data_IF_171418759787
#
_entry.id   IF_171418759787
#
_cell.length_a   1.000
_cell.length_b   1.000
_cell.length_c   1.000
_cell.angle_alpha   90.00
_cell.angle_beta   90.00
_cell.angle_gamma   90.00
#
_symmetry.space_group_name_H-M   'P 1'
#
loop_
_entity.id
_entity.type
_entity.pdbx_description
1 polymer ?
#
# COMPACT_ATOMS: atom_id res chain seq x y z
N UNK A 1 -30.86 59.56 -24.39
CA UNK A 1 -29.26 59.19 -23.02
C UNK A 1 -29.70 58.62 -21.64
N UNK A 2 -30.80 58.80 -21.39
CA UNK A 2 -30.89 58.06 -19.71
C UNK A 2 -31.13 56.56 -20.45
N UNK A 3 -32.43 56.61 -21.47
CA UNK A 3 -32.60 54.99 -21.71
C UNK A 3 -31.23 53.93 -22.16
N UNK A 4 -30.70 54.75 -22.91
CA UNK A 4 -29.34 54.10 -23.32
C UNK A 4 -28.30 53.14 -22.02
N UNK A 5 -28.12 54.72 -21.26
CA UNK A 5 -27.52 54.38 -20.07
C UNK A 5 -27.95 53.53 -18.93
N UNK A 6 -29.81 53.48 -18.58
CA UNK A 6 -30.04 52.02 -17.97
C UNK A 6 -29.91 50.86 -18.84
N UNK A 7 -29.86 50.66 -19.87
CA UNK A 7 -29.88 49.57 -20.87
C UNK A 7 -28.45 49.03 -21.07
N UNK A 8 -27.63 49.80 -20.83
CA UNK A 8 -25.92 49.99 -21.09
C UNK A 8 -25.74 49.03 -19.46
N UNK A 9 -26.25 50.09 -18.45
CA UNK A 9 -26.27 49.31 -16.69
C UNK A 9 -26.95 48.11 -16.36
N UNK A 10 -27.64 47.84 -16.86
CA UNK A 10 -28.84 46.41 -17.42
C UNK A 10 -27.79 45.48 -17.96
N UNK A 11 -27.44 45.46 -18.98
CA UNK A 11 -25.93 44.55 -19.58
C UNK A 11 -24.77 44.53 -18.52
N UNK A 12 -24.07 45.52 -18.16
CA UNK A 12 -23.24 45.10 -17.33
C UNK A 12 -23.28 44.22 -16.12
N UNK A 13 -24.46 44.39 -15.73
CA UNK A 13 -24.93 44.35 -14.58
C UNK A 13 -25.32 42.29 -14.38
N UNK A 14 -25.88 42.41 -15.72
CA UNK A 14 -26.17 40.75 -16.38
C UNK A 14 -24.58 39.72 -16.49
N UNK A 15 -23.64 41.08 -16.71
CA UNK A 15 -22.81 40.30 -17.46
C UNK A 15 -21.78 39.72 -16.70
N UNK A 16 -21.62 40.63 -15.02
CA UNK A 16 -20.59 40.80 -14.22
C UNK A 16 -21.72 39.67 -13.29
N UNK A 17 -22.63 39.61 -12.81
CA UNK A 17 -23.38 38.65 -12.25
C UNK A 17 -22.51 37.15 -11.99
N UNK A 18 -21.98 36.68 -13.46
CA UNK A 18 -21.43 35.05 -12.54
C UNK A 18 -20.01 35.50 -12.43
N UNK A 19 -19.74 36.86 -12.48
CA UNK A 19 -18.06 36.69 -11.03
C UNK A 19 -18.05 37.06 -9.60
N UNK A 20 -20.11 37.79 -9.68
CA UNK A 20 -20.37 37.59 -8.10
C UNK A 20 -20.34 35.96 -7.15
N UNK A 21 -21.53 35.21 -8.04
CA UNK A 21 -21.21 33.99 -8.44
C UNK A 21 -20.05 32.83 -7.18
N UNK A 22 -19.16 33.13 -8.35
CA UNK A 22 -17.62 32.91 -8.07
C UNK A 22 -17.24 33.22 -6.92
N UNK A 23 -17.00 34.39 -6.65
CA UNK A 23 -16.62 35.65 -5.04
C UNK A 23 -17.77 34.35 -4.32
N UNK A 24 -18.70 34.58 -4.41
CA UNK A 24 -20.04 34.11 -3.19
C UNK A 24 -18.94 32.34 -2.67
N UNK A 25 -19.25 31.51 -3.59
CA UNK A 25 -18.87 30.42 -3.88
C UNK A 25 -17.57 30.14 -2.95
N UNK A 26 -16.65 31.24 -3.51
CA UNK A 26 -15.36 30.75 -3.12
C UNK A 26 -15.60 31.55 -1.29
N UNK A 27 -16.55 32.02 -1.00
CA UNK A 27 -16.47 32.86 0.34
C UNK A 27 -17.18 31.46 1.01
N UNK A 28 -18.18 30.84 0.16
CA UNK A 28 -18.02 29.82 1.49
C UNK A 28 -17.66 28.89 1.33
N UNK A 29 -16.75 28.12 0.31
CA UNK A 29 -15.39 27.09 0.63
C UNK A 29 -14.51 27.96 1.81
N UNK A 30 -14.06 28.95 2.01
CA UNK A 30 -13.53 29.56 3.08
C UNK A 30 -14.02 29.21 4.22
N UNK A 31 -15.58 29.52 4.26
CA UNK A 31 -16.30 29.04 5.24
C UNK A 31 -16.80 27.93 5.43
N UNK A 32 -16.26 26.72 4.89
CA UNK A 32 -15.89 25.37 5.14
C UNK A 32 -16.56 24.38 4.14
N UNK A 33 -17.93 24.78 3.46
CA UNK A 33 -19.08 24.17 2.74
C UNK A 33 -17.78 23.78 1.24
N UNK A 34 -17.49 22.96 1.07
CA UNK A 34 -16.24 22.23 0.52
C UNK A 34 -17.36 21.86 -0.88
N UNK A 35 -18.65 21.57 -0.70
CA UNK A 35 -19.61 20.74 -2.01
C UNK A 35 -20.34 21.84 -2.40
N UNK A 36 -19.91 23.63 -2.42
CA UNK A 36 -20.70 24.54 -2.95
C UNK A 36 -20.08 24.46 -4.55
N UNK A 37 -20.66 24.75 -5.50
CA UNK A 37 -20.27 24.90 -7.11
C UNK A 37 -20.93 26.33 -7.78
N UNK A 38 -19.93 26.69 -8.40
CA UNK A 38 -20.10 27.84 -8.75
C UNK A 38 -21.18 27.38 -9.81
N UNK A 39 -22.41 28.44 -10.48
CA UNK A 39 -23.67 27.94 -11.18
C UNK A 39 -23.27 28.40 -12.82
N UNK A 40 -24.20 27.47 -12.96
CA UNK A 40 -24.16 27.32 -14.94
C UNK A 40 -24.48 28.98 -14.98
N UNK A 41 -24.27 29.53 -16.50
CA UNK A 41 -25.35 30.69 -16.84
C UNK A 41 -25.87 30.25 -17.58
N UNK A 42 -27.14 31.23 -18.05
CA UNK A 42 -27.63 31.31 -19.04
C UNK A 42 -27.21 31.63 -20.70
N UNK A 43 -26.37 32.49 -20.42
CA UNK A 43 -25.47 33.05 -21.80
C UNK A 43 -24.21 33.30 -21.32
N UNK A 44 -23.23 32.34 -20.97
CA UNK A 44 -21.84 32.04 -20.70
C UNK A 44 -21.13 33.06 -22.01
N UNK A 45 -20.17 34.03 -21.56
CA UNK A 45 -19.08 34.31 -22.18
C UNK A 45 -18.10 33.31 -21.93
N UNK A 46 -17.39 33.22 -23.35
CA UNK A 46 -16.11 31.78 -23.49
C UNK A 46 -15.70 31.44 -22.06
N UNK A 47 -14.54 32.95 -22.06
CA UNK A 47 -13.67 33.26 -21.14
C UNK A 47 -14.12 32.50 -19.26
N UNK A 48 -14.93 33.07 -19.66
CA UNK A 48 -16.00 32.99 -17.83
C UNK A 48 -16.70 32.05 -17.65
N UNK A 49 -16.81 31.29 -18.76
CA UNK A 49 -16.93 30.03 -18.82
C UNK A 49 -15.85 28.63 -18.81
N UNK A 50 -14.61 29.06 -19.38
CA UNK A 50 -13.66 28.43 -18.77
C UNK A 50 -12.97 28.25 -17.86
N UNK A 51 -13.14 30.29 -17.14
CA UNK A 51 -12.52 29.95 -16.08
C UNK A 51 -13.93 29.71 -14.93
N UNK A 52 -14.87 29.35 -15.14
CA UNK A 52 -15.78 28.73 -14.19
C UNK A 52 -15.79 27.08 -13.99
N UNK A 53 -15.02 26.76 -15.44
CA UNK A 53 -14.91 24.59 -15.39
C UNK A 53 -13.26 24.46 -14.45
N UNK A 54 -12.59 25.14 -14.89
CA UNK A 54 -11.01 25.11 -13.79
C UNK A 54 -11.34 25.55 -12.78
N UNK A 55 -12.07 26.22 -12.19
CA UNK A 55 -12.48 26.63 -10.57
C UNK A 55 -13.60 25.25 -10.20
N UNK A 56 -14.25 25.20 -10.61
CA UNK A 56 -14.88 23.48 -10.35
C UNK A 56 -14.44 22.58 -10.09
N UNK A 57 -13.07 22.43 -11.13
CA UNK A 57 -12.84 21.26 -11.11
C UNK A 57 -11.31 21.50 -10.06
N UNK A 58 -11.06 22.64 -9.72
CA UNK A 58 -10.00 22.75 -8.49
C UNK A 58 -10.88 22.65 -7.13
N UNK A 59 -11.91 23.18 -7.06
CA UNK A 59 -13.00 22.54 -6.33
C UNK A 59 -13.19 21.46 -5.81
N UNK A 60 -13.41 20.75 -6.85
CA UNK A 60 -13.20 18.50 -6.90
C UNK A 60 -12.27 18.22 -6.62
N UNK A 61 -11.19 18.70 -6.64
CA UNK A 61 -9.88 18.45 -6.51
C UNK A 61 -9.68 18.10 -5.12
N UNK A 62 -9.71 19.56 -4.51
CA UNK A 62 -9.78 19.89 -2.86
C UNK A 62 -10.61 19.29 -2.13
N UNK A 63 -12.03 19.23 -2.15
CA UNK A 63 -13.02 18.47 -1.71
C UNK A 63 -12.84 16.69 -1.37
N UNK A 64 -12.24 16.33 -2.60
CA UNK A 64 -11.33 15.15 -3.04
C UNK A 64 -10.42 14.44 -1.73
N UNK A 65 -9.28 15.79 -1.85
CA UNK A 65 -8.33 15.53 -1.24
C UNK A 65 -8.56 15.84 0.37
N UNK A 66 -9.72 17.06 0.92
CA UNK A 66 -10.01 16.90 2.25
C UNK A 66 -10.86 15.60 2.53
N UNK A 67 -11.67 14.81 1.82
CA UNK A 67 -12.20 14.22 2.49
C UNK A 67 -11.28 12.49 2.49
N UNK A 68 -10.37 12.82 1.33
CA UNK A 68 -9.31 11.43 1.54
C UNK A 68 -8.59 11.76 2.99
N UNK A 69 -8.23 12.68 3.55
CA UNK A 69 -7.29 13.33 4.60
C UNK A 69 -8.46 13.01 6.00
N UNK A 70 -9.74 13.24 5.75
CA UNK A 70 -10.39 13.21 6.93
C UNK A 70 -10.71 11.56 7.30
N UNK A 71 -10.74 10.56 5.79
CA UNK A 71 -10.78 9.66 6.03
C UNK A 71 -9.82 8.53 6.46
N UNK A 72 -8.63 9.33 6.12
CA UNK A 72 -7.56 8.99 6.84
C UNK A 72 -7.46 9.09 8.30
N UNK A 73 -7.66 10.34 8.54
CA UNK A 73 -7.23 10.57 9.97
C UNK A 73 -8.13 9.90 10.93
N UNK A 74 -9.52 9.69 10.26
CA UNK A 74 -10.41 9.08 11.20
C UNK A 74 -10.43 7.50 11.64
N UNK A 75 -9.31 6.98 10.69
CA UNK A 75 -8.89 5.92 11.12
C UNK A 75 -7.57 5.44 11.43
N UNK A 76 -6.76 6.51 11.22
CA UNK A 76 -5.78 6.46 12.42
C UNK A 76 -6.08 6.94 13.94
N UNK A 77 -7.11 7.26 14.32
CA UNK A 77 -7.71 7.84 15.47
C UNK A 77 -8.22 6.55 15.83
N UNK A 78 -8.93 5.74 15.21
CA UNK A 78 -9.49 4.60 15.45
C UNK A 78 -8.72 3.59 15.64
N UNK A 79 -7.79 3.72 15.18
CA UNK A 79 -6.64 2.30 15.31
C UNK A 79 -5.62 2.66 16.44
N UNK A 80 -5.38 3.99 16.68
CA UNK A 80 -4.70 4.54 17.72
C UNK A 80 -5.52 4.17 19.07
N UNK A 81 -6.62 4.11 19.10
CA UNK A 81 -7.21 3.85 20.09
C UNK A 81 -7.54 2.15 20.29
N UNK A 82 -7.75 1.60 19.27
CA UNK A 82 -7.42 -0.18 19.42
C UNK A 82 -6.60 -0.56 19.73
N UNK A 83 -5.19 0.09 19.18
CA UNK A 83 -3.86 -0.60 19.82
C UNK A 83 -3.78 0.10 20.95
N UNK A 84 -4.31 1.33 21.98
CA UNK A 84 -4.29 1.65 23.11
C UNK A 84 -4.75 0.49 24.18
N UNK A 85 -5.85 0.19 23.36
CA UNK A 85 -6.36 -0.92 24.06
C UNK A 85 -6.15 -2.15 24.12
N UNK A 86 -5.11 -2.81 22.67
CA UNK A 86 -4.35 -4.06 23.21
C UNK A 86 -3.09 -3.95 23.66
N UNK A 87 -2.85 -3.30 23.65
CA UNK A 87 -1.59 -2.73 24.81
C UNK A 87 -1.65 -2.49 26.47
N UNK A 88 -3.22 -2.64 26.88
CA UNK A 88 -3.36 -1.95 27.83
C UNK A 88 -3.23 -3.56 28.43
N UNK A 89 -3.83 -4.95 27.76
CA UNK A 89 -3.94 -5.95 28.28
C UNK A 89 -2.43 -6.66 28.90
N UNK A 90 -1.38 -6.90 27.87
CA UNK A 90 -0.41 -7.32 27.86
C UNK A 90 0.27 -6.36 29.43
N UNK A 91 0.63 -4.85 29.12
CA UNK A 91 0.93 -4.46 30.54
C UNK A 91 0.11 -4.73 31.90
N UNK A 92 -0.85 -4.79 31.90
CA UNK A 92 -1.61 -5.01 33.30
C UNK A 92 -1.07 -6.87 33.39
N UNK A 93 -0.87 -7.77 32.11
CA UNK A 93 -0.68 -8.77 32.84
C UNK A 93 1.15 -8.88 33.32
N UNK A 94 1.81 -8.35 32.47
CA UNK A 94 2.86 -7.85 33.65
C UNK A 94 3.28 -7.36 34.76
N UNK A 95 2.02 -6.03 34.70
CA UNK A 95 2.12 -5.69 35.88
C UNK A 95 1.60 -6.36 37.32
N UNK A 96 0.93 -7.38 36.85
CA UNK A 96 0.34 -8.50 38.00
C UNK A 96 1.08 -9.71 38.39
N UNK A 97 2.13 -9.89 37.48
CA UNK A 97 3.24 -10.70 37.54
C UNK A 97 4.40 -10.21 38.42
N UNK A 98 4.76 -8.91 38.24
CA UNK A 98 5.40 -7.93 38.97
C UNK A 98 5.03 -8.07 40.43
N UNK A 99 3.58 -7.74 40.69
CA UNK A 99 2.59 -7.52 41.80
C UNK A 99 2.95 -8.78 42.82
N UNK A 100 2.80 -9.89 42.03
CA UNK A 100 3.02 -11.58 42.51
C UNK A 100 4.39 -11.66 43.34
N UNK A 101 5.42 -11.07 42.17
CA UNK A 101 6.81 -11.41 42.38
C UNK A 101 7.00 -10.83 43.89
N UNK A 102 6.63 -9.67 43.66
CA UNK A 102 7.02 -8.48 44.96
C UNK A 102 6.11 -8.67 46.38
N UNK A 103 4.63 -9.54 46.20
CA UNK A 103 4.17 -10.10 47.48
C UNK A 103 4.89 -11.44 48.03
N UNK A 104 5.82 -11.52 47.20
CA UNK A 104 6.61 -12.94 47.62
C UNK A 104 5.25 -14.54 47.15
N UNK A 105 4.50 -14.21 46.57
CA UNK A 105 3.63 -15.36 46.20
C UNK A 105 3.75 -16.41 45.37
N UNK A 106 5.42 -16.03 44.27
CA UNK A 106 6.04 -16.90 43.61
C UNK A 106 7.33 -17.73 44.51
N UNK A 107 7.08 -18.64 45.02
CA UNK A 107 7.69 -19.11 45.94
C UNK A 107 8.68 -20.40 45.53
N UNK A 108 8.40 -20.79 44.36
CA UNK A 108 9.40 -21.83 43.79
C UNK A 108 10.03 -21.03 42.43
N UNK A 109 11.05 -21.63 42.20
CA UNK A 109 12.06 -21.67 41.31
C UNK A 109 11.23 -21.49 39.99
N UNK A 110 10.24 -22.72 40.33
CA UNK A 110 9.49 -23.22 38.81
C UNK A 110 8.56 -22.09 38.37
N UNK A 111 8.08 -21.74 39.57
CA UNK A 111 6.74 -20.94 39.25
C UNK A 111 7.19 -19.06 38.79
N UNK A 112 8.62 -19.00 39.72
CA UNK A 112 9.26 -17.58 39.08
C UNK A 112 9.53 -17.61 37.54
N UNK A 113 10.35 -18.92 37.13
CA UNK A 113 10.41 -18.95 35.65
C UNK A 113 9.45 -19.16 34.70
N UNK A 114 8.44 -19.42 35.36
CA UNK A 114 7.17 -19.40 34.52
C UNK A 114 6.36 -18.33 34.37
N UNK A 115 6.37 -17.56 35.17
CA UNK A 115 5.95 -16.00 35.16
C UNK A 115 6.90 -14.82 34.44
N UNK A 116 8.47 -15.52 34.28
CA UNK A 116 9.51 -14.50 33.42
C UNK A 116 9.07 -14.90 32.80
N UNK A 117 8.98 -16.24 31.72
CA UNK A 117 8.77 -16.70 30.52
C UNK A 117 7.33 -15.68 30.20
N UNK A 118 6.30 -15.91 30.67
CA UNK A 118 5.20 -15.16 30.76
C UNK A 118 5.60 -13.62 30.36
N UNK A 119 6.44 -12.69 31.12
CA UNK A 119 6.67 -11.61 31.16
C UNK A 119 7.44 -11.09 29.73
N UNK A 120 8.48 -12.07 29.40
CA UNK A 120 9.10 -12.16 27.86
C UNK A 120 7.68 -12.16 26.65
N UNK A 121 6.57 -13.23 27.01
CA UNK A 121 6.09 -13.16 25.90
C UNK A 121 5.12 -12.40 25.53
N UNK A 122 4.67 -11.74 26.58
CA UNK A 122 4.08 -10.55 26.63
C UNK A 122 4.59 -9.40 26.49
N UNK A 123 5.56 -8.97 26.61
CA UNK A 123 6.78 -7.50 25.87
C UNK A 123 6.51 -8.13 24.63
N UNK A 124 7.12 -9.67 23.83
CA UNK A 124 7.39 -9.40 22.56
C UNK A 124 5.87 -9.44 21.99
N UNK A 125 4.96 -9.61 22.19
CA UNK A 125 3.64 -9.29 21.84
C UNK A 125 3.33 -7.90 21.81
N UNK A 126 3.74 -6.94 22.90
CA UNK A 126 3.41 -5.22 22.19
C UNK A 126 4.56 -5.10 21.22
N UNK A 127 5.43 -5.71 21.35
CA UNK A 127 6.59 -5.10 19.83
C UNK A 127 6.01 -5.27 18.83
N UNK A 128 5.85 -6.63 18.89
CA UNK A 128 4.86 -6.96 17.31
C UNK A 128 3.55 -6.35 17.15
N UNK A 129 2.96 -6.04 17.91
CA UNK A 129 1.89 -4.50 18.16
C UNK A 129 2.62 -3.16 17.17
N UNK A 130 3.23 -2.84 18.20
CA UNK A 130 4.45 -1.80 17.73
C UNK A 130 5.20 -1.39 16.69
N UNK A 131 5.23 -2.77 16.04
CA UNK A 131 5.67 -2.61 14.87
C UNK A 131 4.15 -2.51 13.47
N UNK A 132 3.31 -3.12 14.40
CA UNK A 132 2.35 -3.17 13.33
C UNK A 132 1.73 -1.55 13.11
N UNK A 133 1.73 -0.92 14.05
CA UNK A 133 1.26 0.32 14.16
C UNK A 133 2.48 1.26 13.24
N UNK A 134 3.67 0.81 13.54
CA UNK A 134 4.51 1.92 12.46
C UNK A 134 4.55 1.43 10.95
N UNK A 135 3.90 0.35 10.92
CA UNK A 135 3.24 -0.03 9.22
C UNK A 135 2.52 0.76 8.56
N UNK A 136 1.98 0.34 9.59
CA UNK A 136 0.37 1.48 9.09
C UNK A 136 0.65 2.94 8.72
N UNK A 137 0.96 3.62 9.96
CA UNK A 137 1.34 4.79 9.77
C UNK A 137 1.96 5.52 8.65
N UNK A 138 3.15 4.60 8.27
CA UNK A 138 3.97 4.19 7.05
C UNK A 138 3.09 4.18 5.70
N UNK A 139 2.00 3.43 5.99
CA UNK A 139 1.27 3.49 4.52
C UNK A 139 0.25 4.38 4.27
N UNK A 140 -0.21 5.24 4.95
CA UNK A 140 -0.70 6.61 4.66
C UNK A 140 0.17 7.27 3.72
N UNK A 141 1.29 7.53 4.00
CA UNK A 141 2.36 8.11 3.38
C UNK A 141 2.95 7.42 2.20
N UNK A 142 2.48 7.43 1.19
CA UNK A 142 2.61 7.05 -0.55
C UNK A 142 4.20 6.46 -0.39
N UNK A 143 4.83 5.08 0.35
CA UNK A 143 6.17 5.21 0.07
C UNK A 143 6.44 4.77 -1.33
N UNK A 144 7.90 5.80 -1.43
CA UNK A 144 8.22 5.37 -2.33
C UNK A 144 8.77 4.12 -2.88
N UNK A 145 8.15 3.35 -3.62
CA UNK A 145 8.32 1.78 -4.20
C UNK A 145 9.70 2.11 -4.94
N UNK A 146 10.14 1.44 -3.81
CA UNK A 146 11.49 0.94 -4.82
C UNK A 146 11.24 -0.53 -5.87
N UNK A 147 10.44 -0.28 -6.89
CA UNK A 147 10.25 -1.33 -7.82
C UNK A 147 11.79 -1.63 -8.48
N UNK A 148 12.05 -2.81 -7.93
CA UNK A 148 13.08 -3.68 -8.66
C UNK A 148 12.88 -5.22 -9.92
N UNK A 149 13.48 -5.39 -10.36
CA UNK A 149 13.50 -7.17 -10.57
C UNK A 149 13.54 -8.03 -9.38
N UNK A 150 12.44 -8.76 -8.87
CA UNK A 150 12.17 -9.74 -7.65
C UNK A 150 12.05 -11.02 -8.30
N UNK A 151 13.08 -12.25 -7.82
CA UNK A 151 12.34 -13.24 -8.15
C UNK A 151 11.69 -13.63 -7.29
N UNK A 152 10.33 -13.91 -7.49
CA UNK A 152 9.31 -14.15 -6.43
C UNK A 152 9.38 -15.54 -5.89
N UNK A 153 9.84 -16.44 -6.74
CA UNK A 153 10.02 -17.73 -6.83
C UNK A 153 11.08 -18.34 -5.25
N UNK A 154 12.13 -17.26 -5.53
CA UNK A 154 13.20 -17.34 -4.75
C UNK A 154 12.53 -16.38 -3.56
N UNK A 155 11.99 -15.84 -3.40
CA UNK A 155 10.98 -15.29 -2.07
C UNK A 155 10.66 -15.99 -1.10
N UNK A 156 9.49 -17.02 -2.19
CA UNK A 156 8.80 -17.92 -1.29
C UNK A 156 9.40 -19.29 -1.05
N UNK A 157 10.95 -19.38 -1.78
CA UNK A 157 11.41 -20.42 -0.92
C UNK A 157 12.45 -20.25 -0.02
N UNK A 158 12.78 -18.80 0.12
CA UNK A 158 13.35 -18.38 1.14
C UNK A 158 12.22 -18.50 2.58
N UNK A 159 11.24 -17.88 2.58
CA UNK A 159 10.15 -17.49 3.20
C UNK A 159 9.86 -19.03 3.92
N UNK A 160 9.83 -20.18 2.89
CA UNK A 160 9.41 -21.55 3.39
C UNK A 160 10.91 -22.61 4.43
N UNK A 161 11.63 -21.95 3.85
CA UNK A 161 12.92 -22.54 4.60
C UNK A 161 12.87 -21.58 5.90
N UNK A 162 12.73 -20.40 6.51
CA UNK A 162 12.58 -19.53 7.22
C UNK A 162 11.67 -20.51 8.32
N UNK A 163 9.82 -20.58 7.86
CA UNK A 163 9.14 -21.36 8.28
C UNK A 163 9.79 -22.92 8.84
N UNK A 164 10.02 -23.66 7.98
CA UNK A 164 10.53 -24.38 8.18
C UNK A 164 11.69 -24.86 9.55
N UNK A 165 12.91 -23.96 9.46
CA UNK A 165 13.59 -23.72 10.90
C UNK A 165 13.08 -22.93 12.15
N UNK A 166 11.64 -22.78 11.82
CA UNK A 166 10.66 -22.20 13.62
C UNK A 166 9.39 -23.17 13.95
N UNK A 167 9.27 -23.89 12.81
CA UNK A 167 8.49 -25.31 13.29
C UNK A 167 9.05 -26.34 12.28
N UNK A 168 10.27 -27.05 12.94
CA UNK A 168 10.57 -28.26 11.96
C UNK A 168 9.84 -29.74 12.03
N UNK A 169 8.47 -29.73 12.75
CA UNK A 169 7.60 -30.43 12.87
C UNK A 169 6.46 -30.44 11.78
N UNK A 170 6.19 -28.95 11.56
CA UNK A 170 5.35 -28.84 10.42
C UNK A 170 5.69 -29.49 8.82
N UNK A 171 4.68 -30.21 8.37
CA UNK A 171 4.57 -30.17 6.68
C UNK A 171 4.72 -28.78 5.93
N UNK A 172 5.55 -28.66 5.21
CA UNK A 172 5.82 -27.52 4.51
C UNK A 172 5.94 -28.18 2.97
N UNK A 173 5.48 -27.86 2.02
CA UNK A 173 5.24 -27.76 0.26
C UNK A 173 5.36 -26.88 -0.19
N UNK A 174 6.19 -26.75 -1.48
CA UNK A 174 6.97 -25.81 -2.44
C UNK A 174 6.59 -25.99 -3.43
N UNK A 175 5.87 -25.15 -4.23
CA UNK A 175 5.40 -25.42 -5.74
C UNK A 175 5.83 -23.96 -6.39
N UNK A 176 7.10 -23.82 -6.44
CA UNK A 176 7.30 -22.77 -6.78
C UNK A 176 8.84 -22.45 -7.85
N UNK A 177 9.01 -23.52 -9.11
CA UNK A 177 9.55 -24.06 -9.83
C UNK A 177 10.20 -23.13 -10.70
N UNK A 178 11.50 -22.46 -11.40
CA UNK A 178 12.08 -21.41 -12.20
C UNK A 178 12.14 -20.45 -11.51
N UNK A 179 12.12 -19.37 -12.47
CA UNK A 179 11.79 -18.17 -11.92
C UNK A 179 10.96 -17.32 -12.47
N UNK A 180 10.20 -16.24 -11.51
CA UNK A 180 8.93 -15.62 -12.15
C UNK A 180 9.95 -14.02 -11.70
N UNK A 181 10.34 -13.18 -12.59
CA UNK A 181 10.38 -11.94 -12.19
C UNK A 181 9.61 -11.11 -12.36
N UNK A 182 9.23 -9.91 -11.18
CA UNK A 182 8.15 -9.15 -10.95
C UNK A 182 9.02 -7.48 -11.08
N UNK A 183 8.03 -6.59 -11.42
CA UNK A 183 8.67 -5.46 -11.08
C UNK A 183 8.43 -5.11 -9.41
N UNK A 184 8.47 -5.36 -8.61
CA UNK A 184 8.25 -5.10 -6.68
C UNK A 184 8.96 -4.25 -6.28
N UNK A 185 8.82 -3.91 -4.91
CA UNK A 185 9.64 -3.71 -3.85
C UNK A 185 9.76 -5.07 -3.09
N UNK A 186 10.87 -5.31 -3.35
CA UNK A 186 11.21 -6.67 -2.55
C UNK A 186 10.90 -6.86 -0.91
N UNK A 187 11.15 -5.51 -0.13
CA UNK A 187 10.59 -5.39 1.01
C UNK A 187 9.31 -5.37 1.37
N UNK A 188 8.71 -4.90 1.29
CA UNK A 188 7.42 -5.08 0.43
C UNK A 188 6.70 -6.42 0.51
N UNK A 189 7.01 -7.30 -0.17
CA UNK A 189 7.13 -8.48 -0.73
C UNK A 189 7.27 -9.61 0.58
N UNK A 190 8.58 -9.75 0.75
CA UNK A 190 8.82 -10.16 2.23
C UNK A 190 8.07 -9.76 3.30
N UNK A 191 7.84 -8.62 3.68
CA UNK A 191 7.08 -8.32 4.88
C UNK A 191 5.83 -8.91 4.58
N UNK A 192 5.12 -8.78 3.32
CA UNK A 192 3.66 -9.83 3.34
C UNK A 192 4.03 -11.17 3.43
N UNK A 193 4.93 -11.86 2.90
CA UNK A 193 5.53 -13.19 3.30
C UNK A 193 5.29 -13.77 4.37
N UNK A 194 6.10 -12.35 5.71
CA UNK A 194 6.67 -13.17 6.74
C UNK A 194 4.84 -12.67 7.57
N UNK A 195 3.37 -11.93 7.44
CA UNK A 195 2.84 -11.46 7.57
C UNK A 195 1.69 -13.12 7.81
N UNK A 196 1.75 -13.30 6.38
CA UNK A 196 0.69 -14.63 5.95
C UNK A 196 1.88 -16.22 6.75
N UNK A 197 2.79 -15.90 6.57
CA UNK A 197 3.62 -16.99 7.40
C UNK A 197 3.59 -17.27 8.99
N UNK A 198 3.51 -15.52 9.32
CA UNK A 198 3.30 -15.33 10.99
C UNK A 198 2.47 -15.86 11.24
N UNK A 199 0.59 -15.35 10.76
CA UNK A 199 -0.84 -16.10 11.06
C UNK A 199 -0.65 -17.17 11.06
N UNK A 200 -0.18 -18.25 9.82
CA UNK A 200 -0.15 -19.35 9.57
C UNK A 200 0.90 -20.20 11.20
N UNK A 201 1.67 -19.78 11.52
CA UNK A 201 1.79 -20.13 12.98
C UNK A 201 1.32 -19.95 14.06
N UNK A 202 0.97 -18.82 14.20
CA UNK A 202 0.24 -18.36 15.59
C UNK A 202 -1.34 -18.97 15.55
N UNK A 203 -1.74 -19.33 14.26
CA UNK A 203 -3.51 -19.76 14.53
C UNK A 203 -3.85 -20.94 13.80
N UNK A 204 -2.38 -21.86 13.40
CA UNK A 204 -3.28 -23.08 12.40
C UNK A 204 -2.09 -24.10 13.76
N UNK A 205 -2.79 -25.03 13.83
CA UNK A 205 -2.06 -26.16 14.90
C UNK A 205 -1.01 -26.89 14.12
N UNK A 206 0.43 -27.53 14.45
CA UNK A 206 1.42 -27.79 13.45
C UNK A 206 1.21 -29.15 12.60
N UNK A 207 0.64 -29.86 13.02
CA UNK A 207 0.16 -30.78 11.93
C UNK A 207 -0.94 -30.72 10.69
N UNK A 208 -1.27 -29.38 10.55
CA UNK A 208 -2.23 -28.97 9.54
C UNK A 208 -0.60 -28.45 8.26
N UNK A 209 -0.59 -29.32 6.90
CA UNK A 209 0.52 -28.87 6.23
C UNK A 209 -0.05 -27.17 5.78
N UNK A 210 1.01 -26.88 5.60
CA UNK A 210 1.48 -25.33 4.83
C UNK A 210 1.90 -25.52 3.17
N UNK A 211 1.06 -24.94 2.38
CA UNK A 211 1.25 -25.46 1.11
C UNK A 211 1.92 -23.71 0.38
N UNK A 212 2.92 -23.47 -0.09
CA UNK A 212 3.28 -22.27 -1.22
C UNK A 212 3.58 -22.43 -2.63
N UNK A 213 2.88 -22.04 -3.38
CA UNK A 213 2.84 -22.19 -4.66
C UNK A 213 2.73 -20.63 -5.50
N UNK A 214 3.65 -20.34 -6.52
CA UNK A 214 3.80 -19.38 -7.62
C UNK A 214 3.67 -19.99 -8.65
N UNK A 215 2.10 -19.46 -8.88
CA UNK A 215 1.64 -19.48 -10.49
C UNK A 215 1.93 -17.80 -11.43
N UNK A 216 1.73 -18.14 -12.77
CA UNK A 216 1.69 -16.60 -13.40
C UNK A 216 0.42 -16.73 -14.04
N UNK A 217 -1.03 -16.19 -12.91
CA UNK A 217 -2.35 -15.73 -13.74
C UNK A 217 -2.39 -14.79 -15.28
N UNK A 218 -3.12 -16.02 -16.16
CA UNK A 218 -3.84 -15.30 -17.30
C UNK A 218 -4.42 -14.10 -16.74
N UNK A 219 -5.03 -13.19 -17.22
CA UNK A 219 -5.77 -12.55 -16.59
C UNK A 219 -7.54 -12.59 -16.11
N UNK A 220 -7.52 -14.20 -15.79
CA UNK A 220 -8.79 -14.76 -15.33
C UNK A 220 -7.96 -15.63 -14.07
N UNK A 221 -7.83 -15.12 -12.95
CA UNK A 221 -8.08 -15.69 -11.70
C UNK A 221 -7.46 -14.64 -10.56
N UNK A 222 -7.33 -14.52 -9.00
CA UNK A 222 -8.36 -15.48 -8.32
C UNK A 222 -8.38 -14.75 -7.25
N UNK A 223 -9.78 -15.09 -6.20
CA UNK A 223 -10.27 -14.91 -4.96
C UNK A 223 -9.23 -16.14 -4.08
N UNK A 224 -8.06 -15.94 -3.41
CA UNK A 224 -7.96 -17.41 -2.68
C UNK A 224 -9.14 -18.56 -2.24
N UNK A 225 -9.15 -19.33 -2.94
CA UNK A 225 -10.27 -20.55 -2.36
C UNK A 225 -9.34 -21.39 -1.35
N UNK A 226 -9.65 -21.40 -0.30
CA UNK A 226 -9.38 -22.54 0.69
C UNK A 226 -9.53 -23.87 0.30
N UNK A 227 -9.45 -24.98 -0.72
CA UNK A 227 -9.42 -26.12 -0.35
C UNK A 227 -8.80 -27.05 0.46
N UNK A 228 -9.65 -27.31 1.42
CA UNK A 228 -9.25 -28.47 2.75
C UNK A 228 -9.74 -29.58 2.22
N UNK A 229 -9.06 -30.70 1.70
CA UNK A 229 -9.73 -31.98 1.10
C UNK A 229 -9.32 -32.52 2.55
N UNK A 230 -10.39 -32.37 3.56
CA UNK A 230 -10.39 -33.25 4.39
C UNK A 230 -10.51 -35.06 4.10
N UNK A 231 -10.32 -36.28 4.69
CA UNK A 231 -10.51 -37.35 4.52
C UNK A 231 -12.10 -38.03 4.66
N UNK A 232 -12.61 -37.85 4.05
CA UNK A 232 -14.36 -38.97 4.09
C UNK A 232 -14.02 -40.03 5.61
N UNK A 233 -14.25 -38.84 6.60
CA UNK A 233 -14.89 -39.94 7.65
C UNK A 233 -15.06 -39.80 8.94
N UNK A 234 -16.06 -38.59 9.07
CA UNK A 234 -16.49 -38.11 10.22
C UNK A 234 -17.43 -37.00 10.57
N UNK A 235 -19.06 -37.15 10.44
CA UNK A 235 -19.84 -36.59 10.27
C UNK A 235 -20.32 -37.05 11.74
N UNK A 236 -20.12 -35.30 12.61
CA UNK A 236 -20.75 -35.18 13.63
C UNK A 236 -20.60 -33.80 14.26
N UNK A 237 -21.41 -32.57 13.37
CA UNK A 237 -21.69 -32.07 14.54
C UNK A 237 -20.83 -31.33 15.45
N UNK A 238 -20.33 -29.84 15.48
CA UNK A 238 -19.72 -28.58 16.62
C UNK A 238 -20.06 -27.09 15.87
N UNK A 239 -21.87 -26.48 15.86
CA UNK A 239 -20.94 -25.12 15.68
C UNK A 239 -19.97 -24.74 16.27
N UNK A 240 -19.23 -23.82 15.72
CA UNK A 240 -18.66 -22.92 16.77
C UNK A 240 -18.72 -21.21 15.95
N UNK A 241 -18.28 -20.32 16.42
CA UNK A 241 -19.28 -18.93 16.25
C UNK A 241 -18.16 -17.93 14.97
N UNK A 242 -18.99 -17.61 14.55
CA UNK A 242 -18.08 -16.47 13.50
C UNK A 242 -17.86 -15.34 13.79
N UNK A 243 -16.34 -15.49 13.40
CA UNK A 243 -15.08 -14.62 13.47
C UNK A 243 -15.08 -13.95 11.82
N UNK A 244 -16.31 -13.25 11.87
CA UNK A 244 -16.05 -12.38 10.85
C UNK A 244 -15.47 -10.51 10.62
N UNK A 245 -14.45 -10.37 11.58
CA UNK A 245 -13.74 -9.15 11.44
C UNK A 245 -12.19 -9.25 11.01
N UNK A 246 -11.60 -10.50 10.51
CA UNK A 246 -10.40 -10.58 10.25
C UNK A 246 -10.14 -10.66 8.25
N UNK A 247 -11.57 -10.78 7.86
CA UNK A 247 -11.40 -11.19 6.44
C UNK A 247 -11.91 -9.53 5.80
N UNK A 248 -11.56 -8.38 6.86
CA UNK A 248 -11.53 -7.15 6.00
C UNK A 248 -9.80 -6.69 4.89
N UNK A 249 -9.17 -6.77 6.53
CA UNK A 249 -8.17 -6.02 6.26
C UNK A 249 -7.03 -6.70 4.66
N UNK A 250 -7.78 -8.48 4.90
CA UNK A 250 -6.79 -8.99 3.66
C UNK A 250 -7.14 -8.56 2.23
N UNK A 251 -8.78 -8.41 2.28
CA UNK A 251 -9.28 -7.88 0.75
C UNK A 251 -9.19 -6.50 0.53
N UNK A 252 -8.21 -5.67 1.38
CA UNK A 252 -8.21 -4.15 1.51
C UNK A 252 -6.54 -4.23 0.43
N UNK A 253 -6.10 -5.01 0.75
CA UNK A 253 -4.20 -5.50 0.65
C UNK A 253 -4.46 -5.75 -0.93
N UNK A 254 -4.95 -6.86 -0.87
CA UNK A 254 -5.26 -7.39 -2.99
C UNK A 254 -6.00 -6.21 -3.55
N UNK A 255 -7.22 -5.76 -3.06
CA UNK A 255 -7.64 -4.56 -3.71
C UNK A 255 -6.62 -3.57 -4.25
N UNK A 256 -5.24 -3.11 -3.51
CA UNK A 256 -4.80 -1.86 -3.64
C UNK A 256 -3.65 -2.41 -4.93
N UNK A 257 -3.35 -3.48 -5.14
CA UNK A 257 -1.94 -4.19 -5.78
C UNK A 257 -3.20 -4.08 -7.09
N UNK A 258 -4.28 -4.14 -7.44
CA UNK A 258 -4.64 -4.31 -8.30
C UNK A 258 -5.10 -2.96 -9.24
N UNK A 259 -5.45 -1.95 -8.25
CA UNK A 259 -5.38 -0.77 -9.38
C UNK A 259 -4.59 0.29 -9.61
N UNK A 260 -3.47 -0.51 -9.20
CA UNK A 260 -2.03 0.86 -9.15
C UNK A 260 -1.18 0.31 -10.73
N UNK A 261 -1.34 -1.18 -11.10
CA UNK A 261 -0.76 -1.96 -12.26
C UNK A 261 -1.48 -1.43 -13.77
N UNK A 262 -1.25 -0.38 -14.27
CA UNK A 262 -1.98 -0.03 -15.52
C UNK A 262 -1.19 -0.20 -16.45
N UNK A 263 -0.17 -0.81 -16.82
CA UNK A 263 1.09 -1.05 -17.86
C UNK A 263 -0.21 -0.89 -19.22
N UNK A 264 0.26 -0.02 -19.38
CA UNK A 264 -0.09 -0.12 -21.18
C UNK A 264 0.80 -0.79 -22.20
N UNK A 265 0.24 -2.00 -22.94
CA UNK A 265 1.36 -2.33 -24.09
C UNK A 265 0.11 -2.37 -25.25
N UNK A 266 1.24 -1.53 -25.85
CA UNK A 266 0.70 -1.32 -27.36
C UNK A 266 1.61 -2.03 -27.86
N UNK A 267 0.98 -2.71 -29.28
CA UNK A 267 1.67 -3.92 -29.59
C UNK A 267 2.41 -3.21 -30.73
N UNK A 268 3.94 -3.44 -30.95
CA UNK A 268 4.53 -3.18 -31.82
C UNK A 268 4.45 -4.43 -32.99
N UNK A 269 4.14 -4.26 -34.03
CA UNK A 269 3.58 -4.89 -35.34
C UNK A 269 4.91 -5.56 -35.90
N UNK A 270 5.51 -6.35 -35.98
CA UNK A 270 7.25 -7.26 -36.44
C UNK A 270 6.55 -6.82 -38.07
N UNK A 271 7.39 -6.07 -38.87
CA UNK A 271 7.61 -6.23 -40.49
C UNK A 271 8.96 -7.03 -40.80
N UNK A 272 8.72 -8.05 -40.95
CA UNK A 272 9.67 -8.76 -42.08
C UNK A 272 10.16 -7.67 -42.93
N UNK A 273 11.86 -7.12 -43.85
CA UNK A 273 11.90 -7.14 -44.90
C UNK A 273 13.53 -8.18 -44.53
N UNK A 274 13.35 -8.70 -45.94
CA UNK A 274 14.84 -8.89 -46.53
C UNK A 274 15.69 -7.75 -47.36
N UNK A 275 16.60 -8.26 -46.77
CA UNK A 275 17.69 -6.66 -47.69
C UNK A 275 18.17 -7.66 -49.29
N UNK A 276 18.30 -6.49 -49.97
CA UNK A 276 18.65 -6.51 -51.56
C UNK A 276 20.33 -5.19 -51.44
N UNK A 277 21.00 -5.49 -51.95
CA UNK A 277 22.08 -4.73 -51.95
C UNK A 277 22.44 -3.52 -52.93
N UNK A 278 22.60 -2.41 -52.38
CA UNK A 278 22.61 -1.09 -53.06
C UNK A 278 23.85 -1.02 -53.75
N UNK A 279 24.09 -0.60 -55.06
CA UNK A 279 25.30 -0.99 -55.69
C UNK A 279 26.08 0.87 -55.31
N UNK A 280 27.05 1.39 -55.23
CA UNK A 280 27.88 1.97 -55.03
C UNK A 280 27.71 3.23 -56.00
N UNK A 281 28.20 4.61 -55.39
CA UNK A 281 28.58 5.79 -56.06
C UNK A 281 29.22 6.69 -55.40
N UNK A 282 30.34 6.93 -55.22
CA UNK A 282 31.08 8.06 -55.23
C UNK A 282 30.99 9.45 -54.63
N UNK A 283 32.31 9.50 -53.70
CA UNK A 283 32.32 11.50 -53.93
C UNK A 283 32.85 11.98 -52.48
N UNK A 284 34.18 12.21 -52.52
CA UNK A 284 33.93 13.34 -51.56
C UNK A 284 33.85 13.73 -49.78
N UNK A 285 34.55 13.63 -48.61
CA UNK A 285 36.37 13.94 -48.69
C UNK A 285 36.39 14.98 -47.74
N UNK A 286 37.65 13.99 -46.75
CA UNK A 286 38.78 14.51 -45.72
C UNK A 286 38.34 16.03 -44.57
N UNK A 287 39.19 16.12 -43.53
CA UNK A 287 39.11 14.97 -42.46
C UNK A 287 39.23 17.07 -41.42
N UNK A 288 38.78 16.23 -40.05
CA UNK A 288 38.86 16.93 -38.80
C UNK A 288 39.04 16.10 -37.46
N UNK A 289 40.60 16.02 -36.61
CA UNK A 289 40.99 15.51 -35.95
C UNK A 289 41.14 16.54 -34.75
N UNK A 290 41.65 16.12 -33.47
CA UNK A 290 40.78 15.52 -32.03
C UNK A 290 40.97 16.19 -31.04
N UNK A 291 41.30 16.23 -29.69
CA UNK A 291 41.20 14.85 -28.91
C UNK A 291 40.65 15.49 -27.44
N UNK A 292 40.05 14.99 -26.14
CA UNK A 292 40.88 14.55 -25.03
C UNK A 292 40.64 13.49 -24.12
N UNK A 293 41.01 12.37 -23.90
CA UNK A 293 40.93 11.41 -22.70
C UNK A 293 41.63 12.29 -21.69
N UNK A 294 41.04 12.17 -20.09
CA UNK A 294 42.46 12.76 -19.12
C UNK A 294 41.40 11.52 -17.75
N UNK A 295 41.47 10.30 -17.35
CA UNK A 295 42.43 10.12 -16.11
C UNK A 295 41.72 10.89 -14.88
N UNK A 296 41.88 10.47 -13.38
CA UNK A 296 42.36 9.00 -12.45
C UNK A 296 41.50 10.18 -11.12
N UNK A 297 41.43 9.09 -10.38
CA UNK A 297 41.55 9.26 -8.79
C UNK A 297 41.45 10.62 -8.04
N UNK A 298 40.49 9.51 -7.14
CA UNK A 298 41.54 9.99 -5.41
C UNK A 298 40.23 9.03 -4.05
N UNK A 299 40.91 8.11 -3.55
CA UNK A 299 40.15 8.07 -2.51
C UNK A 299 41.26 8.68 -1.76
N UNK A 300 40.68 9.18 -0.29
CA UNK A 300 40.82 8.32 1.08
C UNK A 300 40.12 7.89 1.93
N UNK A 301 40.28 7.07 3.08
CA UNK A 301 39.89 6.62 4.09
C UNK A 301 40.15 7.71 5.56
N UNK A 302 39.36 7.58 6.41
CA UNK A 302 39.56 7.19 8.09
C UNK A 302 38.52 6.93 8.43
N UNK A 303 38.34 6.23 9.59
CA UNK A 303 38.20 5.30 10.75
C UNK A 303 38.54 6.28 12.28
N UNK A 304 38.19 5.76 12.73
CA UNK A 304 37.55 6.62 14.18
C UNK A 304 37.79 7.23 15.40
N UNK A 305 37.59 7.95 16.55
CA UNK A 305 37.62 6.95 17.76
C UNK A 305 36.32 6.47 18.39
#
# INVERSE_FOLDING_TARGET
MLLLACLTMFSVRRRMRPLEDMVETSSAIAEGDLTRRVPSSKDPILEVEQLRLALNSMLQQVESAYLTRERSAAQLRRFVADASHELRTPLAAIRGYLQLYDRGMLREPTERKRAWDRMIAESDRMGRLVDELLVLARLDQRPELRLRNVDVCRLVRDAAEDLRVQQPERAVSVEAEGSVLVRADEAGLRQVLGNLLGNVRTHTPVDVPVRLEVGRGTTEWCGCAWRTRAPASHRRTRRAPSTASSGRAVARAAAWASRSCRVSSRPTAARSRSPQPRKGHDGNGDPAVPPHAVTAADRPTARPP
#
